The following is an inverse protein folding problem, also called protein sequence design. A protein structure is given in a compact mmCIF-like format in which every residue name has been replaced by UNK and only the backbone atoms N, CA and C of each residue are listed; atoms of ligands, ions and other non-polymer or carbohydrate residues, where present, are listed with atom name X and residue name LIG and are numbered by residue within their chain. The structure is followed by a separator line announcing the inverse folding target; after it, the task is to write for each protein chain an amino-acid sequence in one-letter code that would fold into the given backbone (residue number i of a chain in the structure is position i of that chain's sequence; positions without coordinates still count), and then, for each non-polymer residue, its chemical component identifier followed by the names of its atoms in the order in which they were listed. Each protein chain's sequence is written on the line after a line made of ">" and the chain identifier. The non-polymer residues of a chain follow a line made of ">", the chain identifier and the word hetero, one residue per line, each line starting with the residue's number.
data_IF_636198756939
#
_entry.id   IF_636198756939
#
_cell.length_a   1.000
_cell.length_b   1.000
_cell.length_c   1.000
_cell.angle_alpha   90.00
_cell.angle_beta   90.00
_cell.angle_gamma   90.00
#
_symmetry.space_group_name_H-M   'P 1'
#
loop_
_entity.id
_entity.type
_entity.pdbx_description
1 polymer ?
#
# COMPACT_ATOMS: atom_id res chain seq x y z
N UNK A 1 2.37 -7.78 16.63
CA UNK A 1 2.99 -7.09 17.43
C UNK A 1 3.21 -6.30 15.44
N UNK A 2 2.84 -5.30 15.56
CA UNK A 2 2.63 -4.39 14.23
C UNK A 2 4.37 -4.31 13.87
N UNK A 3 5.05 -5.37 12.66
CA UNK A 3 6.04 -5.01 11.91
C UNK A 3 7.04 -3.83 11.70
N UNK A 4 5.60 -2.88 11.28
CA UNK A 4 6.10 -1.14 11.06
C UNK A 4 6.86 -0.98 12.35
N UNK A 5 5.65 -1.29 13.96
CA UNK A 5 6.25 -0.78 14.90
C UNK A 5 7.65 -1.34 15.36
N UNK A 6 8.02 -2.17 15.23
CA UNK A 6 8.95 -3.16 15.66
C UNK A 6 10.34 -2.52 14.42
N UNK A 7 9.93 -2.51 13.41
CA UNK A 7 11.01 -2.05 12.35
C UNK A 7 11.25 -0.08 13.16
N UNK A 8 10.23 0.60 12.94
CA UNK A 8 10.26 2.08 13.84
C UNK A 8 11.08 2.01 14.85
N UNK A 9 10.72 1.03 16.01
CA UNK A 9 11.23 1.05 17.27
C UNK A 9 12.64 0.58 17.16
N UNK A 10 13.23 -0.35 16.47
CA UNK A 10 14.42 -0.58 16.12
C UNK A 10 15.30 -0.09 15.08
N UNK A 11 14.79 0.74 14.38
CA UNK A 11 15.68 1.71 13.51
C UNK A 11 15.81 3.40 13.72
N UNK A 12 14.57 4.10 14.88
CA UNK A 12 14.35 5.11 15.15
C UNK A 12 14.95 4.91 16.94
N UNK A 13 16.29 5.86 17.18
CA UNK A 13 16.20 5.93 18.83
C UNK A 13 14.93 6.99 19.39
N UNK A 14 14.51 6.48 20.51
CA UNK A 14 13.30 7.10 21.58
C UNK A 14 13.82 8.44 21.50
N UNK A 15 15.42 8.80 22.00
CA UNK A 15 15.82 9.92 22.47
C UNK A 15 15.65 10.95 21.41
N UNK A 16 14.85 10.79 20.37
CA UNK A 16 14.64 12.33 18.88
C UNK A 16 13.62 12.60 18.90
N UNK A 17 12.52 12.14 20.27
CA UNK A 17 11.27 12.77 20.07
C UNK A 17 10.94 13.91 20.26
N UNK A 18 10.90 14.75 19.56
CA UNK A 18 11.07 16.57 20.44
C UNK A 18 9.64 16.55 21.15
N UNK A 19 9.06 17.06 22.48
CA UNK A 19 8.09 16.85 23.13
C UNK A 19 7.28 17.99 22.66
N UNK A 20 7.80 18.86 22.19
CA UNK A 20 7.25 19.97 22.09
C UNK A 20 6.33 19.68 20.70
N UNK A 21 6.50 18.97 19.76
CA UNK A 21 5.87 18.53 18.48
C UNK A 21 4.90 17.68 18.62
N UNK A 22 5.34 16.39 18.85
CA UNK A 22 4.77 15.28 19.23
C UNK A 22 5.20 14.57 18.03
N UNK A 23 4.69 12.93 18.23
CA UNK A 23 5.32 12.15 17.19
C UNK A 23 4.78 12.36 15.48
N UNK A 24 4.46 13.10 15.44
CA UNK A 24 3.85 13.64 13.59
C UNK A 24 5.06 14.30 13.12
N UNK A 25 5.89 15.31 13.97
CA UNK A 25 6.97 16.19 13.85
C UNK A 25 8.26 15.55 14.04
N UNK A 26 8.67 14.73 14.01
CA UNK A 26 9.49 14.30 14.31
C UNK A 26 10.20 13.94 12.92
N UNK A 27 10.98 15.07 12.93
CA UNK A 27 12.23 14.71 11.55
C UNK A 27 13.46 14.12 11.72
N UNK A 28 13.50 13.33 11.44
CA UNK A 28 14.80 12.08 11.50
C UNK A 28 14.60 12.46 9.98
N UNK A 29 16.09 12.58 9.75
CA UNK A 29 16.79 12.57 8.68
C UNK A 29 16.57 11.44 7.98
N UNK A 30 16.34 11.38 6.58
CA UNK A 30 16.38 10.05 5.78
C UNK A 30 17.42 10.09 5.34
N UNK A 31 18.27 9.34 5.94
CA UNK A 31 19.60 9.13 5.34
C UNK A 31 19.37 7.87 3.99
N UNK A 32 20.40 7.69 3.42
CA UNK A 32 20.34 6.44 2.24
C UNK A 32 20.44 4.86 2.72
N UNK A 33 21.11 4.74 4.06
CA UNK A 33 20.56 3.48 4.64
C UNK A 33 19.37 3.46 5.64
N UNK A 34 18.83 3.98 5.90
CA UNK A 34 17.48 4.16 6.64
C UNK A 34 16.43 4.18 5.78
N UNK A 35 16.52 4.79 4.42
CA UNK A 35 15.99 4.47 3.17
C UNK A 35 15.65 3.41 2.62
N UNK A 36 16.76 2.51 2.46
CA UNK A 36 17.34 1.31 1.71
C UNK A 36 16.33 0.21 2.72
N UNK A 37 16.60 0.03 3.74
CA UNK A 37 16.31 -0.63 5.11
C UNK A 37 14.44 -0.67 4.83
N UNK A 38 13.90 0.75 4.74
CA UNK A 38 12.34 0.95 4.86
C UNK A 38 11.71 0.31 3.44
N UNK A 39 12.61 0.43 2.24
CA UNK A 39 12.00 0.25 1.08
C UNK A 39 12.61 -1.32 1.19
N UNK A 40 13.31 -1.86 1.15
CA UNK A 40 13.38 -3.14 1.83
C UNK A 40 12.62 -4.18 2.36
N UNK A 41 11.98 -3.73 3.88
CA UNK A 41 10.78 -3.73 4.34
C UNK A 41 9.51 -4.07 3.21
N UNK A 42 9.27 -2.50 2.94
CA UNK A 42 7.91 -2.68 2.38
C UNK A 42 8.15 -3.53 1.05
N UNK A 43 9.04 -3.61 -0.05
CA UNK A 43 9.32 -4.61 -0.59
C UNK A 43 8.83 -6.17 -0.61
N UNK A 44 9.44 -6.37 0.66
CA UNK A 44 9.00 -7.80 1.58
C UNK A 44 7.68 -7.82 2.00
N UNK A 45 7.00 -6.83 2.05
CA UNK A 45 5.85 -7.02 2.83
C UNK A 45 4.97 -6.85 1.64
N UNK A 46 4.65 -6.26 0.15
CA UNK A 46 4.42 -6.47 -0.57
C UNK A 46 3.85 -7.52 -1.27
N UNK A 47 5.53 -8.67 -1.45
CA UNK A 47 5.42 -9.41 -2.18
C UNK A 47 4.56 -10.70 -1.37
N UNK A 48 4.72 -10.61 0.05
CA UNK A 48 3.98 -11.67 1.05
C UNK A 48 2.54 -11.32 1.00
N UNK A 49 2.17 -10.14 0.39
CA UNK A 49 0.28 -9.61 0.77
C UNK A 49 -0.43 -10.09 -0.58
N UNK A 50 0.69 -9.87 -1.99
CA UNK A 50 0.48 -10.53 -3.21
C UNK A 50 0.50 -12.03 -3.39
N UNK A 51 1.52 -12.45 -2.56
CA UNK A 51 1.32 -13.96 -3.28
C UNK A 51 0.30 -14.66 -2.22
N UNK A 52 -0.07 -14.36 -0.84
CA UNK A 52 -1.11 -14.96 -0.13
C UNK A 52 -2.41 -14.36 -0.83
N UNK A 53 -2.84 -12.71 -1.49
CA UNK A 53 -4.18 -12.99 -2.11
C UNK A 53 -4.04 -13.45 -3.36
N UNK A 54 -3.19 -14.08 -4.20
CA UNK A 54 -3.06 -14.53 -5.50
C UNK A 54 -3.48 -16.06 -5.14
N UNK A 55 -3.09 -16.59 -4.05
CA UNK A 55 -3.43 -17.66 -3.63
C UNK A 55 -5.02 -18.29 -3.53
N UNK A 56 -6.01 -16.87 -3.07
CA UNK A 56 -6.65 -17.25 -2.43
C UNK A 56 -8.04 -16.63 -3.99
N UNK A 57 -7.73 -15.89 -4.80
CA UNK A 57 -8.27 -15.73 -5.94
C UNK A 57 -7.66 -15.50 -7.53
N UNK A 58 -6.71 -16.09 -7.89
CA UNK A 58 -6.43 -16.52 -8.65
C UNK A 58 -6.17 -18.42 -9.25
N UNK A 59 -6.59 -18.31 -10.59
CA UNK A 59 -5.52 -19.59 -10.80
C UNK A 59 -4.99 -19.31 -11.35
N UNK A 60 -4.26 -20.04 -12.53
CA UNK A 60 -2.99 -19.94 -13.08
C UNK A 60 -2.72 -18.47 -13.78
N UNK A 61 -3.74 -17.86 -14.14
CA UNK A 61 -3.16 -15.94 -14.67
C UNK A 61 -3.78 -15.55 -13.47
N UNK A 62 -2.67 -15.13 -12.80
CA UNK A 62 -2.69 -13.53 -11.28
C UNK A 62 -3.68 -12.70 -11.30
N UNK A 63 -3.77 -12.19 -12.77
CA UNK A 63 -4.49 -11.13 -12.67
C UNK A 63 -6.00 -11.24 -13.18
N UNK A 64 -6.25 -12.73 -13.30
CA UNK A 64 -7.66 -13.05 -13.87
C UNK A 64 -8.86 -12.36 -13.05
N UNK A 65 -9.25 -11.93 -11.84
CA UNK A 65 -9.38 -11.35 -10.86
C UNK A 65 -9.71 -10.08 -11.32
N UNK A 66 -8.81 -8.94 -11.45
CA UNK A 66 -8.37 -8.15 -12.06
C UNK A 66 -9.53 -7.90 -13.41
N UNK A 67 -8.94 -8.65 -14.25
CA UNK A 67 -9.72 -8.43 -15.85
C UNK A 67 -11.27 -8.55 -15.74
N UNK A 68 -11.37 -9.72 -14.61
CA UNK A 68 -12.98 -10.01 -14.50
C UNK A 68 -14.01 -8.91 -14.40
N UNK A 69 -13.44 -8.53 -13.08
CA UNK A 69 -14.33 -7.19 -12.50
C UNK A 69 -14.04 -6.13 -12.75
N UNK A 70 -12.67 -5.76 -13.78
CA UNK A 70 -13.03 -4.28 -14.54
C UNK A 70 -13.62 -4.94 -15.90
N UNK A 71 -13.95 -6.04 -16.70
CA UNK A 71 -15.10 -6.28 -17.49
C UNK A 71 -16.47 -5.84 -17.10
N UNK A 72 -16.59 -6.80 -15.80
CA UNK A 72 -18.52 -6.14 -15.07
C UNK A 72 -18.30 -4.71 -14.88
N UNK A 73 -17.85 -4.65 -14.20
CA UNK A 73 -17.04 -2.64 -14.11
C UNK A 73 -17.59 -1.54 -14.80
N UNK A 74 -16.24 -2.02 -15.87
CA UNK A 74 -16.16 -0.70 -16.64
C UNK A 74 -16.30 -1.55 -18.48
N UNK A 75 -17.41 -2.03 -18.60
CA UNK A 75 -17.91 -2.97 -19.94
C UNK A 75 -17.18 -1.91 -20.99
N UNK A 76 -17.23 -0.19 -20.96
CA UNK A 76 -17.35 0.62 -22.24
C UNK A 76 -15.54 0.82 -22.16
N UNK A 77 -14.65 0.59 -21.47
CA UNK A 77 -13.43 0.78 -21.38
C UNK A 77 -12.45 0.16 -22.21
N UNK A 78 -11.55 0.43 -22.75
CA UNK A 78 -10.41 -0.40 -23.84
C UNK A 78 -9.18 -1.02 -23.05
N UNK A 79 -9.54 -0.48 -21.56
CA UNK A 79 -8.48 -1.01 -20.71
C UNK A 79 -9.41 -0.96 -19.08
N UNK A 80 -10.35 -2.07 -19.05
CA UNK A 80 -11.36 -2.17 -17.92
C UNK A 80 -10.48 -2.71 -16.52
N UNK A 81 -9.03 -3.37 -16.88
CA UNK A 81 -8.47 -3.96 -15.45
C UNK A 81 -7.87 -3.33 -15.54
N UNK A 82 -7.22 -2.00 -15.75
CA UNK A 82 -6.34 -0.84 -15.32
C UNK A 82 -7.02 0.07 -14.81
N UNK A 83 -8.27 0.32 -15.47
CA UNK A 83 -9.58 1.12 -15.00
C UNK A 83 -9.76 0.64 -13.15
N UNK A 84 -10.04 -0.51 -12.96
CA UNK A 84 -10.86 -0.93 -12.32
C UNK A 84 -9.44 -0.63 -11.15
N UNK A 85 -8.27 -1.19 -11.27
CA UNK A 85 -7.02 -0.72 -10.73
C UNK A 85 -6.80 0.91 -9.95
N UNK A 86 -7.00 1.41 -10.98
CA UNK A 86 -7.24 3.11 -10.87
C UNK A 86 -8.10 3.22 -9.88
N UNK A 87 -9.62 3.09 -9.83
CA UNK A 87 -10.58 2.89 -8.82
C UNK A 87 -10.35 2.36 -7.58
N UNK A 88 -9.87 1.58 -7.34
CA UNK A 88 -9.17 0.47 -6.04
C UNK A 88 -7.97 1.70 -5.68
N UNK A 89 -6.95 2.42 -6.38
CA UNK A 89 -6.46 3.29 -5.90
C UNK A 89 -7.22 4.45 -5.12
N UNK A 90 -8.10 5.17 -5.69
CA UNK A 90 -8.89 6.08 -5.77
C UNK A 90 -9.28 5.87 -4.19
N UNK A 91 -10.04 4.72 -4.18
CA UNK A 91 -10.50 4.41 -3.01
C UNK A 91 -9.84 4.57 -1.57
N UNK A 92 -8.56 3.35 -1.76
CA UNK A 92 -7.69 4.16 -0.80
C UNK A 92 -7.35 5.32 -0.92
N UNK A 93 -6.86 6.07 -1.77
CA UNK A 93 -6.10 7.70 -1.01
C UNK A 93 -7.23 8.47 -0.69
N UNK A 94 -8.79 8.39 -0.75
CA UNK A 94 -9.96 8.86 -0.20
C UNK A 94 -10.12 8.79 1.44
N UNK A 95 -9.66 6.88 1.43
CA UNK A 95 -9.86 6.47 3.14
C UNK A 95 -8.79 7.51 3.81
N UNK A 96 -7.51 7.29 3.12
CA UNK A 96 -5.96 7.69 4.02
C UNK A 96 -6.22 9.47 4.06
N UNK A 97 -6.64 9.79 3.26
CA UNK A 97 -7.05 11.59 2.73
C UNK A 97 -8.60 11.93 4.10
N UNK A 98 -9.28 10.69 4.41
CA UNK A 98 -9.90 10.99 5.19
C UNK A 98 -9.55 10.45 7.06
N UNK A 99 -9.00 9.94 7.33
CA UNK A 99 -8.12 9.31 8.21
C UNK A 99 -6.89 10.07 9.12
N UNK A 100 -6.11 10.82 8.02
CA UNK A 100 -5.16 11.49 7.92
C UNK A 100 -5.40 13.05 8.16
N UNK A 101 -6.63 13.34 7.90
CA UNK A 101 -7.36 14.69 8.38
C UNK A 101 -8.11 14.69 9.91
N UNK A 102 -8.63 13.56 9.74
CA UNK A 102 -9.62 13.85 11.24
C UNK A 102 -8.91 13.02 12.42
N UNK A 103 -9.01 13.30 13.49
CA UNK A 103 -8.51 12.82 14.86
C UNK A 103 -8.98 11.43 14.99
N UNK A 104 -9.93 10.90 13.89
CA UNK A 104 -10.31 9.09 13.88
C UNK A 104 -9.57 8.14 14.04
N UNK A 105 -9.53 7.33 15.22
CA UNK A 105 -8.70 6.16 14.62
C UNK A 105 -9.44 5.11 14.15
N UNK A 106 -8.75 4.44 13.14
CA UNK A 106 -9.16 3.42 12.50
C UNK A 106 -9.59 2.10 12.98
N UNK A 107 -10.59 1.98 12.70
CA UNK A 107 -11.16 0.56 13.66
C UNK A 107 -10.79 -0.54 12.92
N UNK A 108 -10.98 -0.98 11.47
CA UNK A 108 -10.71 -2.48 11.23
C UNK A 108 -9.11 -2.20 9.98
N UNK A 109 -8.94 -1.05 9.48
CA UNK A 109 -7.65 -1.41 8.68
C UNK A 109 -6.68 -0.26 9.28
N UNK A 110 -5.15 -0.24 9.47
CA UNK A 110 -4.59 0.32 10.10
C UNK A 110 -4.58 1.61 8.55
N UNK A 111 -3.79 2.91 8.69
CA UNK A 111 -3.34 3.32 8.09
C UNK A 111 -2.09 3.26 7.28
N UNK A 112 -0.98 2.23 7.71
CA UNK A 112 -0.07 1.29 6.83
C UNK A 112 -0.72 0.41 6.16
N UNK A 113 -1.90 -0.07 6.50
CA UNK A 113 -2.25 -1.41 5.91
C UNK A 113 -2.91 -0.47 4.46
N UNK A 114 -3.36 0.20 5.05
CA UNK A 114 -3.99 0.74 3.27
C UNK A 114 -3.31 1.53 2.50
N UNK A 115 -1.34 1.87 2.96
CA UNK A 115 -0.18 2.48 2.20
C UNK A 115 0.03 1.11 1.36
N UNK A 116 -0.11 0.43 2.22
CA UNK A 116 0.81 -1.15 1.71
C UNK A 116 -0.14 -1.96 0.74
N UNK A 117 -1.66 -1.50 0.84
CA UNK A 117 -2.48 -1.56 -0.24
C UNK A 117 -2.18 -0.71 -1.55
N UNK A 118 -2.44 0.50 -1.46
CA UNK A 118 -1.90 1.55 -2.29
C UNK A 118 -0.92 1.16 -3.03
N UNK A 119 0.55 0.63 -2.41
CA UNK A 119 1.45 0.43 -3.26
C UNK A 119 1.33 -1.35 -3.96
N UNK A 120 0.46 -1.93 -3.60
CA UNK A 120 0.33 -3.01 -4.27
C UNK A 120 -0.39 -3.04 -5.51
N UNK A 121 -1.84 -2.36 -5.37
CA UNK A 121 -2.35 -1.86 -6.72
C UNK A 121 -1.97 -0.78 -7.92
N UNK A 122 -0.58 -0.05 -7.26
CA UNK A 122 -0.03 0.47 -8.00
C UNK A 122 0.90 -0.34 -9.09
N UNK A 123 1.79 -1.49 -7.92
CA UNK A 123 2.52 -2.64 -8.56
C UNK A 123 1.56 -3.40 -9.40
N UNK A 124 0.33 -3.85 -9.34
CA UNK A 124 0.05 -4.94 -10.20
C UNK A 124 -0.76 -4.30 -11.66
N UNK A 125 -1.18 -2.50 -11.50
CA UNK A 125 -1.17 -1.64 -12.18
C UNK A 125 0.07 -1.64 -13.11
N UNK A 126 1.22 -1.42 -12.48
CA UNK A 126 2.73 -1.55 -13.51
C UNK A 126 2.36 -2.79 -14.35
N UNK A 127 2.08 -3.89 -14.02
CA UNK A 127 2.15 -5.66 -14.04
C UNK A 127 0.88 -5.73 -15.31
N UNK A 128 -0.22 -4.87 -15.06
CA UNK A 128 -0.87 -5.16 -16.12
C UNK A 128 -0.45 -4.68 -17.48
N UNK A 129 0.04 -2.63 -17.50
CA UNK A 129 0.35 -2.32 -18.44
C UNK A 129 1.39 -2.86 -18.77
N UNK A 130 2.60 -4.14 -18.22
CA UNK A 130 3.67 -4.07 -19.16
C UNK A 130 2.97 -5.34 -19.73
N UNK A 131 2.21 -6.41 -19.18
CA UNK A 131 1.39 -7.48 -20.11
C UNK A 131 0.80 -6.96 -21.38
N UNK A 132 0.54 -6.02 -21.21
CA UNK A 132 -0.35 -5.13 -22.58
C UNK A 132 0.91 -5.20 -23.67
N UNK A 133 1.95 -4.86 -23.57
CA UNK A 133 3.38 -4.37 -24.30
C UNK A 133 3.47 -5.58 -25.13
#
# INVERSE_FOLDING_TARGET
>A
MNMLKALRDAIIPREIINPKYGPMYCHHPLNDELRDKLLDSLFEEQKKILKKKSNDYAGEDLLSNFRLAGMIVNQTSKHPDAINCLNLIGTKVARLGQLLNTDKTAENESIQDSVIDLANYAAILYMILKMEQ
#
